data_IF_206474216079
#
_entry.id   IF_206474216079
#
_cell.length_a   1.000
_cell.length_b   1.000
_cell.length_c   1.000
_cell.angle_alpha   90.00
_cell.angle_beta   90.00
_cell.angle_gamma   90.00
#
_symmetry.space_group_name_H-M   'P 1'
#
loop_
_entity.id
_entity.type
_entity.pdbx_description
1 polymer ?
#
# COMPACT_ATOMS: atom_id res chain seq x y z
N UNK A 1 -7.12 -2.23 -10.88
CA UNK A 1 -6.74 -2.80 -11.93
C UNK A 1 -5.72 -3.73 -11.67
N UNK A 2 -5.70 -5.16 -12.16
CA UNK A 2 -4.25 -6.18 -11.65
C UNK A 2 -3.09 -5.79 -12.68
N UNK A 3 -3.06 -4.93 -13.70
CA UNK A 3 -2.12 -4.26 -15.08
C UNK A 3 -1.82 -3.33 -14.99
N UNK A 4 -2.35 -2.13 -13.63
CA UNK A 4 -1.85 -1.56 -12.93
C UNK A 4 -0.63 -1.30 -13.04
N UNK A 5 0.11 -0.19 -13.52
CA UNK A 5 1.53 0.07 -13.19
C UNK A 5 2.28 0.10 -12.46
N UNK A 6 3.11 0.12 -12.15
CA UNK A 6 4.25 0.11 -10.38
C UNK A 6 4.61 1.82 -10.50
N UNK A 7 4.60 2.10 -11.69
CA UNK A 7 4.39 4.15 -11.40
C UNK A 7 3.05 4.53 -10.43
N UNK A 8 1.97 3.80 -11.06
CA UNK A 8 0.76 4.60 -10.50
C UNK A 8 0.96 4.06 -8.85
N UNK A 9 1.20 2.60 -8.70
CA UNK A 9 1.52 2.55 -7.52
C UNK A 9 2.06 3.52 -6.72
N UNK A 10 3.43 3.65 -6.66
CA UNK A 10 4.20 4.50 -6.22
C UNK A 10 3.41 6.06 -5.93
N UNK A 11 2.78 6.28 -7.07
CA UNK A 11 2.17 8.14 -6.93
C UNK A 11 0.85 7.70 -5.92
N UNK A 12 0.64 6.59 -5.94
CA UNK A 12 -0.78 6.69 -5.15
C UNK A 12 0.05 6.41 -3.24
N UNK A 13 0.95 5.52 -3.20
CA UNK A 13 1.40 5.53 -1.81
C UNK A 13 2.52 7.00 -1.23
N UNK A 14 2.93 7.67 -2.51
CA UNK A 14 3.54 8.51 -2.17
C UNK A 14 2.31 10.02 -1.76
N UNK A 15 1.65 10.01 -2.68
CA UNK A 15 0.05 11.24 -2.50
C UNK A 15 -0.37 10.51 -0.81
N UNK A 16 -0.60 9.31 -0.39
CA UNK A 16 -0.91 9.04 0.61
C UNK A 16 -0.46 9.24 1.83
N UNK A 17 1.05 9.45 1.65
CA UNK A 17 1.65 9.50 2.65
C UNK A 17 2.12 11.26 2.97
N UNK A 18 1.91 11.67 2.00
CA UNK A 18 2.04 13.27 1.99
C UNK A 18 1.14 13.85 2.05
N UNK A 19 -0.28 13.57 2.16
CA UNK A 19 -1.36 13.92 2.21
C UNK A 19 -1.83 14.02 3.97
N UNK A 20 -1.67 12.51 3.81
CA UNK A 20 -2.14 12.10 5.69
C UNK A 20 -1.21 12.10 6.24
N UNK A 21 0.18 12.41 6.20
CA UNK A 21 0.97 12.35 6.90
C UNK A 21 1.99 13.39 7.03
N UNK A 22 2.16 13.82 6.00
CA UNK A 22 2.85 15.11 6.13
C UNK A 22 4.25 14.73 5.59
N UNK A 23 4.46 13.40 5.38
CA UNK A 23 5.92 12.99 5.31
C UNK A 23 6.36 13.31 3.43
N UNK A 24 7.51 13.18 3.38
CA UNK A 24 8.48 12.95 2.23
C UNK A 24 8.76 11.81 2.39
N UNK A 25 9.21 10.40 1.95
CA UNK A 25 9.61 9.18 1.73
C UNK A 25 10.47 8.79 0.98
N UNK A 26 11.59 8.50 0.87
CA UNK A 26 12.26 8.01 -0.45
C UNK A 26 11.29 6.42 -0.58
N UNK A 27 10.76 6.46 -1.56
CA UNK A 27 10.21 5.54 -1.94
C UNK A 27 10.98 4.47 -3.08
N UNK A 28 10.57 3.00 -3.08
CA UNK A 28 11.38 2.51 -4.66
C UNK A 28 11.18 3.13 -5.84
N UNK A 29 12.50 2.94 -7.05
CA UNK A 29 12.08 3.83 -8.18
C UNK A 29 10.98 2.72 -9.12
N UNK A 30 10.12 3.38 -9.58
CA UNK A 30 9.31 2.24 -10.21
C UNK A 30 10.41 1.75 -11.83
N UNK A 31 11.19 2.68 -12.51
CA UNK A 31 12.27 1.92 -13.29
C UNK A 31 13.37 0.72 -12.99
N UNK A 32 13.03 0.36 -11.40
CA UNK A 32 13.71 -0.51 -11.11
C UNK A 32 12.66 -1.76 -10.81
N UNK A 33 11.24 -1.47 -11.61
CA UNK A 33 10.35 -2.56 -11.76
C UNK A 33 9.64 -2.66 -13.09
N UNK A 34 10.56 -2.33 -14.18
CA UNK A 34 10.41 -2.57 -15.66
C UNK A 34 9.79 -4.21 -16.34
N UNK A 35 8.65 -3.97 -17.09
CA UNK A 35 7.95 -5.18 -17.15
C UNK A 35 7.95 -6.16 -16.28
N UNK A 36 7.77 -5.81 -14.91
CA UNK A 36 7.49 -6.25 -13.64
C UNK A 36 5.78 -5.76 -13.20
N UNK A 37 5.13 -6.53 -13.11
CA UNK A 37 3.76 -6.62 -12.51
C UNK A 37 3.52 -6.23 -11.31
N UNK A 38 2.77 -5.43 -10.95
CA UNK A 38 2.35 -4.76 -9.51
C UNK A 38 1.73 -5.87 -8.80
N UNK A 39 1.16 -6.79 -9.19
CA UNK A 39 1.29 -8.11 -8.38
C UNK A 39 2.31 -9.27 -8.32
N UNK A 40 3.53 -8.73 -8.35
CA UNK A 40 4.78 -9.57 -8.76
C UNK A 40 4.87 -9.09 -6.94
N UNK A 41 5.20 -10.39 -6.29
CA UNK A 41 5.82 -10.59 -4.81
C UNK A 41 6.34 -9.97 -4.64
N UNK A 42 7.62 -9.22 -5.23
CA UNK A 42 8.26 -8.29 -4.84
C UNK A 42 8.21 -6.64 -4.20
N UNK A 43 7.26 -6.64 -5.46
CA UNK A 43 6.38 -4.86 -5.24
C UNK A 43 6.25 -4.53 -3.99
N UNK A 44 5.03 -5.10 -3.60
CA UNK A 44 4.08 -4.67 -2.19
C UNK A 44 5.43 -4.40 -1.34
N UNK A 45 5.87 -5.33 -0.71
CA UNK A 45 6.84 -6.12 0.16
C UNK A 45 7.95 -4.48 0.01
N UNK A 46 8.71 -4.52 -1.21
CA UNK A 46 9.32 -3.42 -1.53
C UNK A 46 9.47 -1.86 -0.36
N UNK A 47 7.72 -1.78 -1.09
CA UNK A 47 7.10 -0.53 -0.71
C UNK A 47 6.86 -0.59 0.76
N UNK A 48 6.83 -1.61 1.45
CA UNK A 48 6.57 -2.00 3.02
C UNK A 48 7.48 -1.71 3.73
N UNK A 49 8.84 -2.24 2.78
CA UNK A 49 10.29 -2.10 3.63
C UNK A 49 10.58 -0.59 3.93
N UNK A 50 10.31 0.50 2.68
CA UNK A 50 9.91 1.88 3.00
C UNK A 50 8.90 2.72 3.60
N UNK A 51 8.10 2.40 3.73
CA UNK A 51 6.99 2.84 4.58
C UNK A 51 7.17 2.93 6.19
N UNK A 52 7.56 1.09 6.27
CA UNK A 52 8.36 0.51 7.92
C UNK A 52 8.95 1.48 8.69
N UNK A 53 10.15 2.16 7.92
CA UNK A 53 11.23 2.92 8.31
C UNK A 53 10.14 3.79 9.25
N UNK A 54 9.65 4.50 8.95
CA UNK A 54 8.86 5.49 9.13
C UNK A 54 7.46 5.02 10.54
N UNK A 55 7.55 4.46 10.70
CA UNK A 55 5.97 4.03 11.84
C UNK A 55 4.65 3.83 10.95
N UNK A 56 5.18 3.41 9.31
CA UNK A 56 3.59 3.39 8.33
C UNK A 56 3.47 1.97 7.80
N UNK A 57 3.04 1.76 7.12
CA UNK A 57 2.40 0.08 6.62
C UNK A 57 1.38 0.22 5.55
N UNK A 58 1.20 -0.82 4.91
CA UNK A 58 0.07 -1.06 3.71
C UNK A 58 -1.14 -1.95 4.35
N UNK A 59 -1.99 -1.61 4.89
CA UNK A 59 -3.03 -2.14 4.70
C UNK A 59 -3.79 -2.57 3.69
N UNK A 60 -4.56 -3.88 3.13
CA UNK A 60 -5.13 -4.38 2.25
C UNK A 60 -6.59 -4.86 2.46
N UNK A 61 -7.47 -4.58 1.86
CA UNK A 61 -9.02 -4.99 1.72
C UNK A 61 -9.20 -6.37 1.20
N UNK A 62 -9.60 -7.02 1.72
CA UNK A 62 -9.80 -8.27 0.91
C UNK A 62 -11.54 -8.54 0.26
N UNK A 63 -11.30 -7.91 -0.91
CA UNK A 63 -12.63 -7.65 -1.84
C UNK A 63 -12.81 -8.97 -2.54
N UNK A 64 -12.35 -10.26 -2.59
CA UNK A 64 -12.50 -11.62 -2.99
C UNK A 64 -12.72 -11.57 -4.78
N UNK A 65 -12.16 -10.17 -5.03
CA UNK A 65 -11.95 -10.22 -6.44
C UNK A 65 -10.63 -9.61 -7.23
N UNK A 66 -10.66 -9.66 -8.61
CA UNK A 66 -9.60 -9.70 -9.05
C UNK A 66 -8.83 -8.10 -9.39
N UNK A 67 -8.69 -7.38 -8.19
CA UNK A 67 -8.22 -5.78 -7.88
C UNK A 67 -7.48 -5.58 -6.78
N UNK A 68 -6.71 -4.88 -6.40
CA UNK A 68 -5.84 -4.57 -5.18
C UNK A 68 -7.16 -3.44 -4.59
N UNK A 69 -7.37 -3.33 -3.04
CA UNK A 69 -7.86 -2.32 -2.69
C UNK A 69 -6.61 -1.88 -1.24
N UNK A 70 -5.70 -1.15 -1.37
CA UNK A 70 -5.08 -0.80 -0.03
C UNK A 70 -4.74 0.36 0.32
N UNK A 71 -4.79 1.23 1.53
CA UNK A 71 -4.45 2.33 2.07
C UNK A 71 -3.12 2.11 2.79
N UNK A 72 -2.68 3.32 3.35
CA UNK A 72 -1.22 3.68 3.95
C UNK A 72 -2.10 4.15 5.81
N UNK A 73 -1.32 3.32 6.57
CA UNK A 73 -2.08 3.79 8.09
C UNK A 73 -0.55 3.43 8.88
N UNK A 74 -0.69 4.00 10.03
CA UNK A 74 0.11 3.91 10.85
C UNK A 74 0.77 2.34 11.70
N UNK A 75 1.46 1.92 12.10
CA UNK A 75 1.47 0.77 12.66
C UNK A 75 1.04 0.64 13.93
N UNK A 76 0.73 1.35 14.52
CA UNK A 76 0.26 1.64 15.69
C UNK A 76 -1.23 1.60 15.64
N UNK A 77 -1.96 1.32 14.82
CA UNK A 77 -3.20 1.61 14.54
C UNK A 77 -4.08 0.47 14.10
N UNK A 78 -3.00 -0.76 13.22
CA UNK A 78 -3.22 -1.87 13.05
C UNK A 78 -4.59 -2.17 13.53
N UNK A 79 -4.79 -2.55 14.80
CA UNK A 79 -6.35 -3.68 15.71
C UNK A 79 -7.37 -2.13 15.03
N UNK A 80 -6.98 -0.96 15.25
CA UNK A 80 -8.12 -0.04 14.83
C UNK A 80 -8.60 0.00 13.51
N UNK A 81 -8.02 -0.36 12.46
CA UNK A 81 -8.22 -0.31 11.16
C UNK A 81 -8.45 -1.60 10.99
N UNK A 82 -8.20 -2.70 11.18
CA UNK A 82 -8.45 -3.84 10.91
C UNK A 82 -10.04 -3.69 11.34
N UNK A 83 -10.44 -3.26 12.29
CA UNK A 83 -11.81 -3.39 13.08
C UNK A 83 -12.48 -2.30 12.20
N UNK A 84 -12.19 -1.59 11.44
CA UNK A 84 -12.49 -0.49 10.39
C UNK A 84 -13.15 -1.47 9.33
N UNK A 85 -12.09 -1.86 9.04
CA UNK A 85 -12.41 -2.97 7.77
C UNK A 85 -13.45 -4.15 7.77
N UNK A 86 -13.41 -4.67 9.39
CA UNK A 86 -14.36 -5.59 9.88
C UNK A 86 -15.95 -5.07 9.06
N UNK A 87 -16.06 -3.80 10.20
CA UNK A 87 -17.54 -2.93 10.01
C UNK A 87 -17.78 -2.58 8.43
N UNK A 88 -17.39 -2.25 7.59
CA UNK A 88 -17.40 -2.34 5.84
C UNK A 88 -17.89 -3.73 5.87
N UNK A 89 -17.26 -4.69 6.09
CA UNK A 89 -18.05 -5.72 5.56
C UNK A 89 -16.92 -7.09 5.10
N UNK A 90 -15.46 -6.54 5.27
CA UNK A 90 -14.38 -7.07 4.57
C UNK A 90 -13.65 -7.22 5.36
N UNK A 91 -12.71 -8.15 5.55
CA UNK A 91 -11.36 -8.35 5.48
C UNK A 91 -10.01 -7.68 5.35
N UNK A 92 -9.22 -7.48 6.46
CA UNK A 92 -8.39 -7.00 6.27
C UNK A 92 -6.92 -7.86 6.05
N UNK A 93 -6.34 -7.93 5.01
CA UNK A 93 -5.38 -8.68 4.81
C UNK A 93 -3.42 -8.02 5.04
#
# INVERSE_FOLDING_TARGET
DWKEEVDTLEWRIDNAVKNNFGLCISLPDPQDYSDTPVYDPKVFPDYEAALSKHDLKLGFIDTQADEYVFFVHRTADQSAVEEAVRQIGYQYK
#
